data_IF_752507520991
#
_entry.id   IF_752507520991
#
_cell.length_a   1.000
_cell.length_b   1.000
_cell.length_c   1.000
_cell.angle_alpha   90.00
_cell.angle_beta   90.00
_cell.angle_gamma   90.00
#
_symmetry.space_group_name_H-M   'P 1'
#
loop_
_entity.id
_entity.type
_entity.pdbx_description
1 polymer ?
#
# COMPACT_ATOMS: atom_id res chain seq x y z
N UNK A 1 -9.44 -7.59 -15.91
CA UNK A 1 -8.52 -6.14 -16.18
C UNK A 1 -8.10 -5.89 -17.53
N UNK A 2 -8.18 -4.47 -17.45
CA UNK A 2 -8.29 -3.70 -18.50
C UNK A 2 -6.28 -3.00 -17.65
N UNK A 3 -5.61 -2.79 -19.30
CA UNK A 3 -4.03 -2.17 -18.97
C UNK A 3 -4.39 -1.13 -19.86
N UNK A 4 -3.92 -0.10 -18.86
CA UNK A 4 -3.54 0.99 -19.29
C UNK A 4 -2.36 1.65 -19.46
N UNK A 5 -1.43 1.73 -20.69
CA UNK A 5 -0.27 2.10 -20.68
C UNK A 5 0.22 3.16 -21.34
N UNK A 6 -0.38 4.38 -21.09
CA UNK A 6 -0.20 5.76 -22.15
C UNK A 6 -0.47 6.63 -20.95
N UNK A 7 0.16 7.39 -20.50
CA UNK A 7 0.13 7.96 -19.77
C UNK A 7 -1.11 8.78 -19.75
N UNK A 8 -1.55 9.19 -20.63
CA UNK A 8 -3.26 9.46 -21.31
C UNK A 8 -4.56 9.08 -20.53
N UNK A 9 -4.18 7.64 -20.52
CA UNK A 9 -5.27 6.61 -20.16
C UNK A 9 -5.63 6.77 -18.90
N UNK A 10 -5.14 7.50 -18.08
CA UNK A 10 -5.54 7.39 -16.59
C UNK A 10 -6.24 8.67 -16.54
N UNK A 11 -6.30 10.09 -17.33
CA UNK A 11 -7.78 10.62 -17.88
C UNK A 11 -8.63 10.14 -18.71
N UNK A 12 -8.56 9.05 -19.39
CA UNK A 12 -9.78 8.42 -20.46
C UNK A 12 -10.95 7.60 -19.22
N UNK A 13 -10.40 7.03 -17.66
CA UNK A 13 -10.89 6.79 -17.40
C UNK A 13 -11.89 7.17 -16.45
N UNK A 14 -10.91 8.61 -16.19
CA UNK A 14 -11.72 8.88 -15.08
C UNK A 14 -12.98 10.18 -16.14
N UNK A 15 -12.86 10.52 -17.37
CA UNK A 15 -13.10 11.76 -18.30
C UNK A 15 -14.80 10.06 -18.62
N UNK A 16 -14.21 9.14 -19.14
CA UNK A 16 -15.59 8.29 -19.65
C UNK A 16 -16.74 8.08 -18.63
N UNK A 17 -16.16 8.04 -17.02
CA UNK A 17 -16.85 7.58 -15.71
C UNK A 17 -17.19 5.79 -16.45
N UNK A 18 -18.15 5.52 -16.87
CA UNK A 18 -18.73 4.37 -17.20
C UNK A 18 -18.76 3.61 -18.67
N UNK A 19 -19.06 2.58 -18.93
CA UNK A 19 -19.21 1.93 -19.97
C UNK A 19 -20.17 1.02 -20.05
N UNK A 20 -21.39 1.38 -20.97
CA UNK A 20 -22.28 0.33 -20.95
C UNK A 20 -23.31 -0.10 -19.62
N UNK A 21 -23.01 1.13 -18.65
CA UNK A 21 -23.53 0.99 -17.45
C UNK A 21 -22.37 0.55 -16.06
N UNK A 22 -21.25 0.24 -16.58
CA UNK A 22 -20.73 -0.41 -15.69
C UNK A 22 -18.75 0.72 -15.37
N UNK A 23 -18.96 0.98 -14.08
CA UNK A 23 -17.75 2.26 -13.83
C UNK A 23 -16.68 1.79 -13.87
N UNK A 24 -15.94 2.26 -14.27
CA UNK A 24 -14.66 1.99 -14.24
C UNK A 24 -13.80 2.21 -12.29
N UNK A 25 -13.00 1.06 -12.38
CA UNK A 25 -12.52 0.92 -11.22
C UNK A 25 -10.52 0.53 -10.95
N UNK A 26 -9.56 1.53 -10.60
CA UNK A 26 -8.69 0.79 -10.56
C UNK A 26 -8.62 -0.58 -9.28
N UNK A 27 -7.38 -1.09 -10.12
CA UNK A 27 -7.12 -2.06 -9.06
C UNK A 27 -6.24 -1.76 -7.57
N UNK A 28 -5.67 -0.60 -7.79
CA UNK A 28 -5.07 0.56 -7.00
C UNK A 28 -5.48 1.48 -6.23
N UNK A 29 -7.02 1.08 -6.51
CA UNK A 29 -7.95 1.82 -5.13
C UNK A 29 -8.40 1.15 -3.97
N UNK A 30 -8.27 1.92 -3.01
CA UNK A 30 -9.01 1.11 -1.94
C UNK A 30 -10.65 0.61 -2.05
N UNK A 31 -11.47 1.02 -2.48
CA UNK A 31 -12.86 0.82 -2.80
C UNK A 31 -13.25 -0.34 -3.49
N UNK A 32 -11.63 -1.11 -3.95
CA UNK A 32 -11.97 -2.33 -4.22
C UNK A 32 -12.13 -3.77 -3.87
N UNK A 33 -13.81 -3.66 -3.96
CA UNK A 33 -14.25 -4.98 -3.11
C UNK A 33 -14.96 -6.32 -4.34
N UNK A 34 -13.81 -7.32 -4.14
CA UNK A 34 -14.24 -8.16 -4.94
C UNK A 34 -14.15 -9.98 -4.10
N UNK A 35 -14.21 -9.56 -3.05
CA UNK A 35 -14.06 -10.68 -1.83
C UNK A 35 -15.60 -11.21 -1.45
N UNK A 36 -15.84 -12.57 -1.15
CA UNK A 36 -17.13 -12.91 -1.20
C UNK A 36 -17.42 -12.65 0.38
N UNK A 37 -18.63 -12.95 0.76
CA UNK A 37 -18.74 -12.85 2.63
C UNK A 37 -18.30 -13.62 3.54
N UNK A 38 -17.64 -14.59 2.84
CA UNK A 38 -16.78 -15.74 3.56
C UNK A 38 -15.35 -14.81 3.59
N UNK A 39 -14.66 -14.28 2.57
CA UNK A 39 -13.38 -13.98 2.41
C UNK A 39 -13.72 -12.64 3.66
N UNK A 40 -14.66 -11.75 3.63
CA UNK A 40 -15.00 -10.89 4.49
C UNK A 40 -15.37 -11.03 5.57
N UNK A 41 -15.63 -11.66 6.17
CA UNK A 41 -15.62 -12.31 7.50
C UNK A 41 -14.35 -12.81 7.99
N UNK A 42 -13.46 -13.89 7.36
CA UNK A 42 -11.72 -14.17 7.82
C UNK A 42 -11.09 -13.25 7.47
N UNK A 43 -11.11 -11.85 6.99
CA UNK A 43 -10.54 -10.88 6.89
C UNK A 43 -10.68 -9.61 8.53
N UNK A 44 -12.18 -9.89 8.93
CA UNK A 44 -12.38 -8.63 9.79
C UNK A 44 -12.15 -9.95 10.90
N UNK A 45 -11.94 -10.99 11.24
CA UNK A 45 -11.73 -11.58 12.34
C UNK A 45 -9.63 -11.02 12.23
N UNK A 46 -9.48 -12.00 11.55
CA UNK A 46 -7.89 -11.71 11.37
C UNK A 46 -7.28 -9.77 11.37
N UNK A 47 -8.23 -8.85 10.99
CA UNK A 47 -7.97 -7.57 11.33
C UNK A 47 -7.87 -7.10 12.80
N UNK A 48 -9.38 -7.86 13.31
CA UNK A 48 -10.05 -7.66 14.68
C UNK A 48 -8.36 -8.10 15.57
N UNK A 49 -7.83 -9.51 15.16
CA UNK A 49 -6.97 -9.73 16.62
C UNK A 49 -4.97 -9.27 16.04
N UNK A 50 -5.41 -8.82 14.94
CA UNK A 50 -4.40 -8.03 14.80
C UNK A 50 -4.06 -6.59 14.61
N UNK A 51 -5.68 -6.03 14.78
CA UNK A 51 -5.40 -4.75 15.40
C UNK A 51 -3.91 -4.26 15.99
N UNK A 52 -3.44 -4.28 17.36
CA UNK A 52 -2.59 -3.31 17.79
C UNK A 52 -1.26 -3.64 16.81
N UNK A 53 -1.11 -4.64 16.07
CA UNK A 53 0.10 -4.29 14.73
C UNK A 53 0.14 -3.31 13.62
N UNK A 54 -1.06 -3.19 13.39
CA UNK A 54 -1.42 -2.48 12.34
C UNK A 54 -1.66 -1.02 13.12
N UNK A 55 -2.10 -0.77 14.06
CA UNK A 55 -1.99 0.35 14.83
C UNK A 55 -0.90 0.98 15.01
N UNK A 56 0.41 -0.31 15.17
CA UNK A 56 1.72 -0.02 15.73
C UNK A 56 2.78 0.52 14.52
N UNK A 57 1.95 -0.37 13.16
CA UNK A 57 2.39 0.09 12.23
C UNK A 57 1.92 1.72 11.09
N UNK A 58 0.78 1.45 11.53
CA UNK A 58 0.62 3.03 11.23
C UNK A 58 1.17 4.32 12.01
N UNK A 59 1.47 4.09 13.19
CA UNK A 59 1.87 4.77 14.32
C UNK A 59 3.49 5.11 13.68
N UNK A 60 4.55 4.04 13.52
CA UNK A 60 5.49 4.11 12.93
C UNK A 60 5.40 4.63 11.18
N UNK A 61 4.83 4.62 10.52
CA UNK A 61 4.58 5.42 9.28
C UNK A 61 4.19 6.92 9.02
N UNK A 62 3.68 7.07 10.66
CA UNK A 62 3.25 8.55 10.17
C UNK A 62 2.07 9.11 9.53
N UNK A 63 2.72 10.42 9.38
CA UNK A 63 1.55 10.98 7.99
C UNK A 63 1.76 10.60 6.82
N UNK A 64 2.98 9.40 6.55
CA UNK A 64 2.84 9.11 4.88
C UNK A 64 1.78 8.03 4.58
N UNK A 65 1.00 7.49 5.28
CA UNK A 65 -0.03 6.56 5.41
C UNK A 65 -1.36 7.22 6.34
N UNK A 66 -2.76 6.61 5.40
CA UNK A 66 -4.09 7.12 6.23
C UNK A 66 -3.94 5.80 7.29
N UNK A 67 -3.95 4.70 7.22
CA UNK A 67 -4.52 3.59 7.38
C UNK A 67 -3.44 2.37 6.99
N UNK A 68 -3.21 1.81 8.00
CA UNK A 68 -2.70 0.42 7.58
C UNK A 68 -3.94 -0.76 8.21
N UNK A 69 -3.90 -2.05 7.21
CA UNK A 69 -5.35 -2.79 7.39
C UNK A 69 -4.78 -3.76 6.12
N UNK A 70 -5.52 -5.17 6.99
CA UNK A 70 -5.04 -6.47 5.98
C UNK A 70 -6.06 -6.27 4.55
N UNK A 71 -4.89 -6.63 3.80
CA UNK A 71 -4.94 -7.03 2.30
C UNK A 71 -5.67 -8.11 1.81
N UNK A 72 -7.11 -8.02 0.94
CA UNK A 72 -7.53 -9.19 0.56
C UNK A 72 -7.09 -9.73 -0.70
N UNK A 73 -6.54 -8.74 -1.90
CA UNK A 73 -6.04 -8.49 -3.43
C UNK A 73 -4.51 -9.14 -3.09
N UNK A 74 -4.31 -9.41 -2.40
CA UNK A 74 -2.62 -9.99 -2.34
C UNK A 74 -2.27 -11.40 -2.05
N UNK A 75 -1.96 -12.29 -2.90
CA UNK A 75 -1.56 -13.59 -2.79
C UNK A 75 -0.28 -13.87 -2.12
N UNK A 76 1.07 -13.31 -3.30
CA UNK A 76 2.17 -13.69 -2.77
C UNK A 76 3.13 -12.84 -2.06
N UNK A 77 2.46 -11.61 -2.64
CA UNK A 77 3.32 -10.28 -2.24
C UNK A 77 3.12 -9.87 -0.55
N UNK A 78 4.21 -9.31 0.03
CA UNK A 78 3.67 -9.05 1.83
C UNK A 78 3.12 -8.05 1.67
N UNK A 79 3.13 -6.67 0.80
CA UNK A 79 1.92 -5.87 1.09
C UNK A 79 2.12 -5.13 -0.45
N UNK A 80 1.07 -4.24 -0.52
CA UNK A 80 0.69 -2.92 -1.36
C UNK A 80 0.16 -1.93 -0.84
N UNK A 81 0.98 -0.66 -1.71
CA UNK A 81 -0.10 0.90 -1.11
C UNK A 81 -0.86 0.89 -2.37
N UNK A 82 -2.43 1.31 -1.66
CA UNK A 82 -3.73 1.70 -2.30
C UNK A 82 -3.88 3.26 -2.19
N UNK A 83 -4.43 3.64 -3.45
CA UNK A 83 -5.05 5.08 -3.15
C UNK A 83 -6.14 4.83 -3.01
N UNK A 84 -6.63 5.90 -1.64
CA UNK A 84 -7.74 6.58 -0.89
C UNK A 84 -8.39 6.56 -1.77
N UNK A 85 -9.90 7.36 -1.95
CA UNK A 85 -11.00 8.55 -2.69
C UNK A 85 -9.55 9.73 -3.23
N UNK A 86 -9.99 9.78 -4.28
CA UNK A 86 -9.70 11.01 -4.86
C UNK A 86 -8.86 11.01 -5.88
N UNK A 87 -7.37 11.16 -5.45
CA UNK A 87 -6.36 11.11 -6.28
C UNK A 87 -5.75 9.84 -6.51
N UNK A 88 -5.59 8.92 -7.70
CA UNK A 88 -4.82 7.79 -7.99
C UNK A 88 -3.26 7.59 -7.99
N UNK A 89 -2.78 6.58 -7.52
CA UNK A 89 -1.41 6.54 -7.62
C UNK A 89 -0.70 6.89 -8.72
N UNK A 90 -1.41 6.07 -9.69
CA UNK A 90 -1.29 7.03 -11.14
C UNK A 90 -1.19 8.16 -12.11
N UNK A 91 -2.31 9.30 -10.82
CA UNK A 91 -2.21 10.65 -11.17
C UNK A 91 -0.89 11.31 -10.33
N UNK A 92 -0.83 10.88 -8.80
CA UNK A 92 0.52 11.18 -8.14
C UNK A 92 1.87 11.29 -9.33
N UNK A 93 2.01 10.29 -10.17
CA UNK A 93 2.94 9.56 -11.12
C UNK A 93 2.94 10.87 -11.63
N UNK A 94 1.75 10.68 -12.52
CA UNK A 94 1.89 12.20 -13.81
C UNK A 94 2.11 13.21 -13.47
N UNK A 95 1.56 13.96 -12.08
CA UNK A 95 1.83 15.21 -11.96
C UNK A 95 3.14 15.30 -11.06
N UNK A 96 3.68 14.03 -10.60
CA UNK A 96 5.53 14.49 -9.87
C UNK A 96 6.01 14.92 -11.15
N UNK A 97 5.71 14.28 -12.63
CA UNK A 97 6.76 14.70 -13.67
C UNK A 97 6.32 15.99 -14.23
N UNK A 98 5.12 16.71 -13.68
CA UNK A 98 4.65 18.03 -14.47
C UNK A 98 5.78 19.14 -14.06
N UNK A 99 6.35 19.70 -15.02
CA UNK A 99 7.35 20.81 -14.40
C UNK A 99 6.63 22.14 -14.23
N UNK A 100 5.35 22.08 -14.16
CA UNK A 100 4.61 23.21 -13.99
C UNK A 100 4.22 23.01 -12.55
N UNK A 101 4.31 21.83 -12.19
CA UNK A 101 3.32 21.46 -10.81
C UNK A 101 4.50 21.06 -9.48
N UNK A 102 5.19 22.66 -8.89
CA UNK A 102 6.10 22.39 -8.26
C UNK A 102 5.24 22.07 -6.46
N UNK A 103 4.90 20.96 -6.53
CA UNK A 103 4.18 20.49 -4.75
C UNK A 103 3.45 19.46 -4.90
N UNK A 104 3.47 18.48 -6.38
CA UNK A 104 2.34 18.25 -7.00
C UNK A 104 1.64 17.20 -6.04
N UNK A 105 0.10 17.34 -6.30
CA UNK A 105 -0.92 16.53 -5.26
C UNK A 105 -0.57 15.03 -5.41
N UNK A 106 -0.26 14.92 -3.89
CA UNK A 106 -0.35 13.55 -3.32
C UNK A 106 -1.56 12.47 -3.22
N UNK A 107 -1.28 11.19 -3.94
CA UNK A 107 -2.56 10.49 -2.97
C UNK A 107 -2.57 10.21 -1.51
N UNK A 108 -3.72 9.80 -1.19
CA UNK A 108 -3.57 9.45 0.42
C UNK A 108 -3.74 7.96 0.29
N UNK A 109 -2.61 7.87 1.16
CA UNK A 109 -2.13 6.06 0.45
C UNK A 109 -2.68 5.12 1.92
N UNK A 110 -2.90 4.38 1.47
CA UNK A 110 -3.33 2.99 2.42
C UNK A 110 -2.31 1.51 2.37
N UNK A 111 -1.65 1.41 3.48
CA UNK A 111 -0.65 0.05 3.44
C UNK A 111 -1.69 -1.12 3.66
N UNK A 112 -2.03 -1.97 2.65
CA UNK A 112 -2.51 -3.24 2.96
C UNK A 112 -1.24 -4.34 2.85
N UNK A 113 -1.72 -5.19 4.01
CA UNK A 113 -0.45 -5.96 4.65
C UNK A 113 -1.64 -7.60 4.45
N UNK A 114 -0.26 -8.52 4.00
CA UNK A 114 -0.99 -9.49 3.34
C UNK A 114 -0.77 -10.36 4.23
N UNK A 115 -2.44 -11.22 5.20
CA UNK A 115 -1.92 -11.96 6.02
C UNK A 115 -1.26 -13.43 6.04
N UNK A 116 -1.69 -13.77 4.65
CA UNK A 116 -0.95 -15.28 4.62
C UNK A 116 0.42 -15.42 4.02
N UNK A 117 0.90 -14.27 3.82
CA UNK A 117 2.17 -14.16 3.81
C UNK A 117 3.12 -14.42 4.87
N UNK A 118 4.52 -14.80 4.92
CA UNK A 118 5.16 -15.68 5.99
C UNK A 118 6.01 -13.95 6.81
N UNK A 119 5.90 -13.25 6.06
CA UNK A 119 6.36 -11.82 7.11
C UNK A 119 5.25 -11.68 7.81
N UNK A 120 3.97 -11.46 7.56
CA UNK A 120 3.05 -11.78 9.00
C UNK A 120 3.48 -12.20 9.75
N UNK A 121 3.50 -13.54 9.97
CA UNK A 121 3.76 -14.23 11.40
C UNK A 121 4.90 -13.69 12.00
N UNK A 122 6.04 -13.47 11.04
CA UNK A 122 7.47 -12.62 11.73
C UNK A 122 6.90 -11.09 12.09
N UNK A 123 6.34 -10.27 11.78
CA UNK A 123 5.49 -9.07 12.20
C UNK A 123 5.02 -9.11 13.63
N UNK A 124 4.10 -10.02 13.64
CA UNK A 124 3.04 -10.53 14.93
C UNK A 124 4.32 -10.86 16.28
N UNK A 125 5.66 -11.52 15.90
CA UNK A 125 6.34 -11.84 16.76
C UNK A 125 7.68 -10.86 17.30
N UNK A 126 7.56 -10.13 16.32
CA UNK A 126 8.66 -8.61 16.31
C UNK A 126 7.82 -8.06 17.26
N UNK A 127 6.81 -7.70 17.35
CA UNK A 127 5.71 -6.62 17.71
C UNK A 127 5.69 -6.99 19.22
N UNK A 128 5.75 -8.45 19.49
CA UNK A 128 5.84 -8.92 20.86
C UNK A 128 7.04 -9.33 21.38
N UNK A 129 8.36 -9.58 20.65
CA UNK A 129 9.50 -9.65 20.86
C UNK A 129 10.49 -8.56 21.58
N UNK A 130 10.50 -7.64 19.75
CA UNK A 130 11.15 -6.75 19.59
C UNK A 130 10.42 -5.47 19.58
N UNK A 131 9.80 -4.99 19.77
CA UNK A 131 8.75 -3.95 19.57
C UNK A 131 9.42 -2.48 18.73
N UNK A 132 10.71 -2.13 19.82
CA UNK A 132 11.69 -1.13 18.31
C UNK A 132 11.75 -1.25 17.63
N UNK A 133 11.93 -2.58 16.98
CA UNK A 133 12.17 -3.06 15.50
C UNK A 133 11.13 -2.63 14.36
N UNK A 134 10.00 -2.86 15.22
CA UNK A 134 8.33 -3.17 14.38
C UNK A 134 8.72 -1.97 13.51
N UNK A 135 8.90 -0.62 13.63
CA UNK A 135 8.95 0.73 13.13
C UNK A 135 10.22 0.34 11.59
N UNK A 136 11.26 0.04 12.20
CA UNK A 136 12.25 -0.46 10.77
C UNK A 136 11.76 -1.52 9.69
N UNK A 137 11.00 -2.47 10.12
CA UNK A 137 10.37 -3.43 8.88
C UNK A 137 8.57 -2.53 8.32
N UNK A 138 7.99 -2.04 9.42
CA UNK A 138 7.03 -1.50 8.67
C UNK A 138 7.49 -0.28 7.71
N UNK A 139 8.89 0.44 8.27
CA UNK A 139 9.19 1.65 6.69
C UNK A 139 9.91 0.78 5.69
N UNK A 140 10.56 -0.34 5.71
CA UNK A 140 11.09 -1.21 4.82
C UNK A 140 9.56 -2.00 3.71
N UNK A 141 8.84 -2.02 4.35
CA UNK A 141 7.88 -2.86 4.26
C UNK A 141 7.21 -1.75 2.90
N UNK A 142 6.90 -0.31 3.69
CA UNK A 142 6.01 0.48 3.28
C UNK A 142 7.03 0.87 1.96
N UNK A 143 8.30 1.20 1.81
CA UNK A 143 9.26 1.55 0.61
C UNK A 143 9.24 0.35 -0.18
N UNK A 144 9.54 -0.81 0.01
CA UNK A 144 9.02 -1.87 -0.82
C UNK A 144 7.70 -1.49 -1.40
N UNK A 145 6.84 -1.42 -0.90
CA UNK A 145 5.33 -1.10 -1.54
C UNK A 145 4.91 0.17 -2.72
N UNK A 146 6.15 1.44 -2.27
CA UNK A 146 6.51 2.26 -3.14
C UNK A 146 6.99 1.88 -4.45
N UNK A 147 7.77 0.62 -4.18
CA UNK A 147 9.24 0.60 -5.39
C UNK A 147 8.45 -0.38 -6.37
N UNK A 148 7.27 -1.29 -5.88
CA UNK A 148 6.35 -1.86 -6.67
C UNK A 148 5.34 -1.04 -7.04
N UNK A 149 4.83 -0.39 -6.81
CA UNK A 149 4.11 0.98 -7.45
C UNK A 149 4.79 1.48 -8.34
N UNK A 150 5.71 1.85 -8.23
CA UNK A 150 6.39 2.94 -9.30
C UNK A 150 6.57 4.01 -8.79
N UNK A 151 6.44 4.38 -7.17
CA UNK A 151 6.66 6.21 -6.85
C UNK A 151 7.81 6.05 -6.44
N UNK A 152 8.09 7.68 -6.33
CA UNK A 152 9.58 8.04 -5.76
C UNK A 152 9.70 7.55 -4.56
N UNK A 153 10.54 6.94 -3.72
CA UNK A 153 11.24 6.91 -2.58
C UNK A 153 11.82 8.24 -1.90
N UNK A 154 11.60 8.77 -0.82
CA UNK A 154 12.37 9.81 -0.53
C UNK A 154 13.54 9.98 0.28
N UNK A 155 14.26 8.66 0.81
CA UNK A 155 15.53 8.30 1.19
C UNK A 155 15.91 6.83 0.77
N UNK A 156 16.65 6.63 -0.36
CA UNK A 156 16.94 5.27 -1.24
C UNK A 156 18.24 4.64 -0.34
N UNK A 157 18.81 5.31 0.23
CA UNK A 157 19.99 5.04 0.90
C UNK A 157 20.05 4.75 2.27
N UNK A 158 18.72 5.04 2.76
CA UNK A 158 18.46 4.96 4.18
C UNK A 158 17.65 3.38 4.10
N UNK A 159 16.83 3.12 2.80
CA UNK A 159 16.21 1.52 2.83
C UNK A 159 17.40 0.80 2.84
N UNK A 160 18.04 1.33 1.33
CA UNK A 160 19.34 0.20 1.73
C UNK A 160 19.87 -0.26 2.52
N UNK A 161 20.43 1.08 3.77
CA UNK A 161 21.24 0.34 4.91
C UNK A 161 19.94 -0.19 5.99
N UNK A 162 18.56 -0.10 5.51
CA UNK A 162 17.75 -0.59 6.82
C UNK A 162 17.35 -2.24 5.93
N UNK A 163 17.76 -2.19 4.95
CA UNK A 163 17.44 -4.00 4.57
C UNK A 163 18.92 -4.73 4.66
N UNK A 164 20.00 -4.00 4.46
CA UNK A 164 21.53 -4.93 5.06
C UNK A 164 20.86 -4.72 6.57
N UNK A 165 21.24 -4.08 7.57
CA UNK A 165 20.87 -4.10 8.79
C UNK A 165 20.27 -5.16 9.20
N UNK A 166 18.72 -5.23 8.44
CA UNK A 166 17.95 -6.72 8.64
C UNK A 166 18.02 -7.82 8.39
N UNK A 167 19.14 -7.86 7.18
CA UNK A 167 19.77 -9.17 7.23
C UNK A 167 21.26 -9.54 7.70
N UNK A 168 21.69 -8.68 8.24
CA UNK A 168 23.08 -9.01 9.68
C UNK A 168 22.22 -10.10 10.30
N UNK A 169 21.18 -8.97 11.52
CA UNK A 169 20.01 -9.73 12.17
C UNK A 169 19.01 -10.91 11.87
N UNK A 170 19.11 -11.71 10.71
CA UNK A 170 17.99 -12.29 10.18
C UNK A 170 19.09 -13.61 11.10
#
# INVERSE_FOLDING_TARGET
VLYFLDERDEFVSGIMRDYDGKQFMSVSSSGLDLDTEEEKKEKEEKAAESKGLLEAMKDALGERVKEVRISSRLKDDPVCVVADEGISLEMEKYMANDPMNKGGVKAVKILEVNPDHPIFAKLQKIQNEQPEKLADYADVLYTQALLIQGLPIDDPAEYARKITDLMIQA
#
